data_IF_604264335837
#
_entry.id   IF_604264335837
#
_cell.length_a   1.000
_cell.length_b   1.000
_cell.length_c   1.000
_cell.angle_alpha   90.00
_cell.angle_beta   90.00
_cell.angle_gamma   90.00
#
_symmetry.space_group_name_H-M   'P 1'
#
loop_
_entity.id
_entity.type
_entity.pdbx_description
1 polymer ?
#
# COMPACT_ATOMS: atom_id res chain seq x y z
N UNK A 1 4.52 -5.41 -9.36
CA UNK A 1 4.95 -3.62 -9.41
C UNK A 1 4.01 -2.49 -10.05
N UNK A 2 3.11 -1.96 -8.91
CA UNK A 2 1.98 -0.78 -9.32
C UNK A 2 2.83 0.33 -9.27
N UNK A 3 1.99 1.19 -9.99
CA UNK A 3 3.33 2.59 -9.64
C UNK A 3 2.01 3.80 -9.82
N UNK A 4 2.38 4.39 -8.71
CA UNK A 4 1.50 5.72 -8.46
C UNK A 4 2.08 6.88 -8.58
N UNK A 5 1.50 7.62 -9.75
CA UNK A 5 2.65 9.11 -10.53
C UNK A 5 1.19 9.76 -11.46
N UNK A 6 0.93 10.67 -11.05
CA UNK A 6 0.17 11.53 -11.70
C UNK A 6 -1.31 10.22 -11.88
N UNK A 7 -1.29 9.18 -11.53
CA UNK A 7 -1.97 8.06 -11.74
C UNK A 7 -1.49 6.50 -11.56
N UNK A 8 -2.36 5.79 -11.70
CA UNK A 8 -2.02 4.47 -11.67
C UNK A 8 -1.60 3.46 -12.43
N UNK A 9 -0.62 3.53 -12.64
CA UNK A 9 -0.09 2.23 -14.02
C UNK A 9 -0.03 0.78 -13.31
N UNK A 10 -0.18 -0.27 -14.08
CA UNK A 10 -0.04 -1.54 -13.70
C UNK A 10 -1.00 -2.04 -12.97
N UNK A 11 -2.24 -1.00 -12.99
CA UNK A 11 -3.21 -1.74 -12.12
C UNK A 11 -3.94 -2.88 -11.86
N UNK A 12 -3.91 -3.41 -12.59
CA UNK A 12 -4.22 -5.51 -13.00
C UNK A 12 -3.30 -5.70 -12.18
N UNK A 13 -2.35 -5.43 -11.41
CA UNK A 13 -1.46 -6.04 -10.61
C UNK A 13 -2.29 -5.95 -9.01
N UNK A 14 -2.31 -4.55 -8.84
CA UNK A 14 -3.41 -4.45 -7.31
C UNK A 14 -4.58 -5.03 -7.59
N UNK A 15 -5.73 -5.17 -8.89
CA UNK A 15 -6.80 -6.55 -9.00
C UNK A 15 -6.51 -7.43 -8.68
N UNK A 16 -5.33 -7.95 -9.16
CA UNK A 16 -4.71 -9.92 -8.76
C UNK A 16 -4.38 -9.82 -7.76
N UNK A 17 -4.28 -9.32 -6.92
CA UNK A 17 -3.67 -9.29 -5.62
C UNK A 17 -4.35 -8.98 -4.72
N UNK A 18 -5.95 -8.27 -5.02
CA UNK A 18 -6.92 -7.85 -4.35
C UNK A 18 -7.97 -9.27 -4.21
N UNK A 19 -7.88 -9.70 -6.01
CA UNK A 19 -8.66 -10.93 -6.05
C UNK A 19 -8.19 -11.93 -5.16
N UNK A 20 -6.43 -12.44 -5.07
CA UNK A 20 -5.89 -13.60 -3.95
C UNK A 20 -6.41 -13.42 -2.83
N UNK A 21 -6.26 -11.59 -2.26
CA UNK A 21 -6.66 -11.61 -0.64
C UNK A 21 -7.41 -12.22 -0.40
N UNK A 22 -8.57 -11.65 -1.22
CA UNK A 22 -10.17 -12.25 -1.18
C UNK A 22 -10.28 -13.44 -1.34
N UNK A 23 -9.77 -14.23 -1.93
CA UNK A 23 -9.52 -16.03 -2.35
C UNK A 23 -9.20 -16.53 -0.94
N UNK A 24 -8.81 -15.77 -0.52
CA UNK A 24 -7.43 -16.28 0.59
C UNK A 24 -6.22 -16.86 0.82
N UNK A 25 -5.89 -16.62 -0.89
CA UNK A 25 -4.63 -17.42 -1.53
C UNK A 25 -3.47 -16.20 -1.28
N UNK A 26 -2.16 -16.56 -0.78
CA UNK A 26 -0.98 -16.12 -1.02
C UNK A 26 -0.72 -15.38 -1.80
N UNK A 27 -0.40 -14.43 -2.06
CA UNK A 27 0.45 -13.37 -3.10
C UNK A 27 1.00 -12.03 -2.47
N UNK A 28 1.35 -11.27 -3.47
CA UNK A 28 2.34 -9.98 -2.72
C UNK A 28 2.42 -8.96 -3.90
N UNK A 29 2.20 -7.90 -3.18
CA UNK A 29 2.42 -6.67 -4.43
C UNK A 29 3.34 -5.43 -3.89
N UNK A 30 4.23 -5.18 -4.81
CA UNK A 30 4.95 -3.66 -4.45
C UNK A 30 4.08 -2.70 -4.97
N UNK A 31 3.99 -1.75 -4.18
CA UNK A 31 3.46 -0.55 -4.57
C UNK A 31 3.98 0.51 -4.45
N UNK A 32 4.57 1.48 -5.66
CA UNK A 32 5.59 2.68 -5.21
C UNK A 32 4.92 4.09 -5.92
N UNK A 33 4.74 4.77 -4.77
CA UNK A 33 4.21 5.70 -5.47
C UNK A 33 5.29 7.20 -4.94
N UNK A 34 5.39 7.92 -5.95
CA UNK A 34 6.12 8.95 -6.09
C UNK A 34 5.85 10.47 -5.32
N UNK A 35 7.00 11.33 -4.85
CA UNK A 35 6.17 12.70 -4.27
C UNK A 35 5.93 13.59 -5.36
N UNK A 36 6.01 14.79 -4.62
CA UNK A 36 5.98 16.00 -5.80
C UNK A 36 7.20 16.13 -6.57
N UNK A 37 8.23 15.85 -5.10
CA UNK A 37 9.72 16.09 -5.95
C UNK A 37 10.66 14.84 -6.15
N UNK A 38 9.52 13.98 -6.78
CA UNK A 38 9.96 12.66 -7.43
C UNK A 38 10.42 11.64 -6.07
N UNK A 39 10.85 11.53 -5.29
CA UNK A 39 10.88 10.80 -4.37
C UNK A 39 10.20 9.22 -4.37
N UNK A 40 10.91 8.39 -4.42
CA UNK A 40 9.99 6.87 -4.24
C UNK A 40 9.68 6.71 -2.42
N UNK A 41 8.65 6.68 -2.65
CA UNK A 41 7.65 5.75 -1.27
C UNK A 41 7.20 4.55 -2.10
N UNK A 42 7.88 3.25 -1.53
CA UNK A 42 7.48 1.81 -1.65
C UNK A 42 6.82 1.15 -0.51
N UNK A 43 6.07 0.65 -0.75
CA UNK A 43 5.02 -0.15 0.08
C UNK A 43 5.03 -1.85 -0.82
N UNK A 44 5.38 -2.85 0.38
CA UNK A 44 5.35 -4.05 -0.46
C UNK A 44 4.43 -4.70 0.53
N UNK A 45 3.67 -4.91 0.17
CA UNK A 45 2.42 -6.13 0.64
C UNK A 45 2.30 -7.42 0.54
N UNK A 46 2.60 -8.41 1.57
CA UNK A 46 2.74 -9.61 1.26
C UNK A 46 1.72 -10.40 2.10
N UNK A 47 1.12 -11.09 1.95
CA UNK A 47 -0.74 -11.54 1.75
C UNK A 47 0.02 -13.25 2.35
N UNK A 48 -0.09 -13.70 3.80
CA UNK A 48 0.02 -15.48 3.83
C UNK A 48 -1.15 -16.21 3.66
N UNK A 49 -2.22 -15.71 3.10
CA UNK A 49 -3.45 -16.42 3.16
C UNK A 49 -4.56 -15.77 4.74
N UNK A 50 -4.04 -15.35 5.72
CA UNK A 50 -4.33 -14.63 7.14
C UNK A 50 -4.20 -13.20 7.29
N UNK A 51 -2.95 -12.87 7.43
CA UNK A 51 -2.79 -11.90 7.40
C UNK A 51 -1.78 -11.08 6.34
N UNK A 52 -1.30 -9.75 6.35
CA UNK A 52 -0.61 -9.12 5.38
C UNK A 52 0.50 -8.45 6.71
N UNK A 53 1.63 -9.02 5.78
CA UNK A 53 3.34 -8.31 6.49
C UNK A 53 3.12 -6.76 5.34
N UNK A 54 2.91 -5.74 5.89
CA UNK A 54 3.36 -4.73 5.08
C UNK A 54 5.03 -3.67 5.39
N UNK A 55 5.53 -3.47 4.42
CA UNK A 55 6.49 -2.60 4.71
C UNK A 55 6.56 -1.43 3.78
N UNK A 56 7.05 -0.25 4.69
CA UNK A 56 7.10 0.95 3.81
C UNK A 56 8.55 1.43 3.91
N UNK A 57 8.79 1.57 3.04
CA UNK A 57 10.39 2.20 2.65
C UNK A 57 9.92 3.62 1.68
N UNK A 58 11.25 4.79 2.76
CA UNK A 58 10.98 6.19 2.39
C UNK A 58 12.80 6.50 1.96
N UNK A 59 13.64 5.67 2.49
CA UNK A 59 14.64 5.60 2.51
C UNK A 59 15.26 6.36 1.66
N UNK A 60 14.87 6.24 -0.04
CA UNK A 60 15.01 6.80 -0.97
C UNK A 60 14.54 8.07 -1.49
N UNK A 61 13.61 8.83 -0.45
CA UNK A 61 12.94 9.82 -0.45
C UNK A 61 14.02 11.45 0.20
N UNK A 62 14.78 12.16 -0.97
CA UNK A 62 15.56 12.24 -0.12
C UNK A 62 15.21 13.61 0.71
N UNK A 63 13.37 14.05 0.32
CA UNK A 63 12.95 15.28 1.43
C UNK A 63 11.86 14.88 2.23
N UNK A 64 11.40 13.36 1.90
CA UNK A 64 10.48 12.99 2.65
C UNK A 64 10.82 13.03 3.89
N UNK A 65 10.06 12.06 4.69
CA UNK A 65 10.00 11.34 6.27
C UNK A 65 10.83 10.82 6.46
N UNK A 66 11.90 10.78 7.75
CA UNK A 66 13.19 9.60 8.00
C UNK A 66 12.65 8.54 9.11
N UNK A 67 11.83 8.13 8.56
CA UNK A 67 10.94 6.85 8.74
C UNK A 67 12.02 5.26 8.48
N UNK A 68 12.45 5.92 7.67
CA UNK A 68 13.94 4.94 6.48
C UNK A 68 12.53 3.85 6.26
N UNK A 69 12.90 2.22 6.31
CA UNK A 69 12.56 1.16 5.97
C UNK A 69 11.87 0.37 7.53
N UNK A 70 10.53 0.61 7.53
CA UNK A 70 9.25 0.14 8.94
C UNK A 70 8.29 -1.42 8.31
N UNK A 71 8.20 -2.44 8.83
CA UNK A 71 7.16 -2.98 8.80
C UNK A 71 6.34 -3.07 10.00
N UNK A 72 5.20 -3.76 9.47
CA UNK A 72 4.11 -3.89 10.49
C UNK A 72 3.00 -5.38 9.59
N UNK A 73 2.26 -5.84 10.77
CA UNK A 73 1.50 -6.86 10.57
C UNK A 73 -0.11 -6.49 10.33
N UNK A 74 -1.01 -6.84 9.36
CA UNK A 74 -2.14 -5.89 9.28
C UNK A 74 -3.30 -7.06 8.94
N UNK A 75 -4.11 -7.03 9.56
CA UNK A 75 -5.71 -8.05 9.39
C UNK A 75 -5.50 -7.98 7.95
N UNK A 76 -6.23 -7.28 7.46
CA UNK A 76 -6.89 -7.15 6.46
C UNK A 76 -6.88 -5.51 5.42
N UNK A 77 -7.75 -5.49 4.39
CA UNK A 77 -7.23 -3.98 3.62
C UNK A 77 -8.78 -3.57 3.20
N UNK A 78 -9.47 -2.43 3.81
CA UNK A 78 -10.67 -1.78 3.54
C UNK A 78 -10.71 -0.62 2.84
N UNK A 79 -11.93 -0.34 2.66
CA UNK A 79 -11.79 0.79 1.79
C UNK A 79 -12.84 2.08 2.36
N UNK A 80 -12.24 2.94 2.38
CA UNK A 80 -12.49 4.38 3.05
C UNK A 80 -12.70 5.80 2.28
N UNK A 81 -13.52 6.20 2.41
CA UNK A 81 -14.27 7.37 1.92
C UNK A 81 -13.50 8.50 3.00
N UNK A 82 -12.71 9.47 1.65
CA UNK A 82 -12.55 11.24 2.14
C UNK A 82 -13.27 11.58 2.39
N UNK A 83 -13.23 13.22 2.95
CA UNK A 83 -14.22 14.33 3.01
C UNK A 83 -14.74 14.59 1.59
N UNK A 84 -13.67 14.54 0.67
CA UNK A 84 -13.87 15.01 -0.92
C UNK A 84 -14.79 14.02 -2.17
N UNK A 85 -14.97 12.91 -0.86
CA UNK A 85 -16.01 11.53 -1.67
C UNK A 85 -14.89 10.48 -2.64
N UNK A 86 -13.25 11.12 -2.82
CA UNK A 86 -12.41 9.91 -2.91
C UNK A 86 -12.53 8.22 -2.62
N UNK A 87 -12.79 7.52 -2.85
CA UNK A 87 -12.30 6.21 -2.28
C UNK A 87 -10.83 5.54 -2.08
N UNK A 88 -10.49 5.08 -1.34
CA UNK A 88 -9.22 4.38 -1.07
C UNK A 88 -9.01 3.08 -0.37
N UNK A 89 -8.24 2.43 -0.94
CA UNK A 89 -7.73 1.22 0.26
C UNK A 89 -6.73 1.35 0.88
N UNK A 90 -7.28 1.04 2.06
CA UNK A 90 -5.95 1.42 3.13
C UNK A 90 -5.79 0.16 4.08
N UNK A 91 -4.84 -0.59 5.02
CA UNK A 91 -4.88 -1.55 6.17
C UNK A 91 -5.06 -1.42 6.98
N UNK A 92 -6.05 -2.35 7.88
CA UNK A 92 -6.79 -2.45 8.88
C UNK A 92 -6.10 -3.20 10.01
N UNK A 93 -6.65 -3.03 11.01
CA UNK A 93 -6.24 -3.92 12.14
C UNK A 93 -4.71 -4.83 12.38
N UNK A 94 -3.91 -3.06 12.22
CA UNK A 94 -2.28 -3.11 12.37
C UNK A 94 -1.56 -3.80 13.80
N UNK A 95 -0.65 -3.81 13.98
CA UNK A 95 -0.18 -3.98 15.19
C UNK A 95 0.43 -2.61 15.77
N UNK A 96 0.97 -1.73 14.38
CA UNK A 96 1.40 -0.25 15.05
C UNK A 96 0.32 0.38 14.82
N UNK A 97 0.06 1.78 15.40
CA UNK A 97 -0.81 2.38 15.73
C UNK A 97 -0.93 3.15 14.26
N UNK A 98 -0.05 3.83 13.35
CA UNK A 98 0.07 4.51 12.13
C UNK A 98 0.97 3.42 11.17
N UNK A 99 0.18 3.34 10.03
CA UNK A 99 0.50 2.68 8.91
C UNK A 99 -0.07 3.85 7.12
N UNK A 100 0.87 4.28 7.08
CA UNK A 100 0.63 5.29 6.19
C UNK A 100 0.00 4.93 4.44
N UNK A 101 -0.05 3.42 4.37
CA UNK A 101 -0.52 2.76 2.90
C UNK A 101 -2.26 3.72 2.73
N UNK A 102 -2.20 3.73 1.26
CA UNK A 102 -3.20 4.11 1.07
C UNK A 102 -2.85 3.84 -0.54
N UNK A 103 -4.14 3.63 -1.27
CA UNK A 103 -4.06 3.14 -2.94
C UNK A 103 -5.61 3.73 -3.21
N UNK A 104 -5.68 4.52 -3.82
CA UNK A 104 -6.82 5.34 -4.37
C UNK A 104 -7.35 4.11 -5.55
N UNK A 105 -8.91 3.75 -5.09
CA UNK A 105 -9.96 3.26 -5.54
C UNK A 105 -10.46 4.34 -7.23
N UNK A 106 -10.33 3.22 -8.70
CA UNK A 106 -10.44 4.05 -9.58
C UNK A 106 -11.54 3.37 -10.29
#
# INVERSE_FOLDING_TARGET
MVVLHGGIRNGGKWNTFMKKVENKQQDQVRVTKYTIEGGPIIYELIYDGTAIQSTYDDSRDLYGSKQGRTTDTCKGIWTMKSEQGNIFYVLTGCEKEENPFSMPMR
#
